data_IF_319651734047
#
_entry.id   IF_319651734047
#
_cell.length_a   1.000
_cell.length_b   1.000
_cell.length_c   1.000
_cell.angle_alpha   90.00
_cell.angle_beta   90.00
_cell.angle_gamma   90.00
#
_symmetry.space_group_name_H-M   'P 1'
#
loop_
_entity.id
_entity.type
_entity.pdbx_description
1 polymer ?
#
# COMPACT_ATOMS: atom_id res chain seq x y z
N UNK A 1 -9.84 10.37 -7.56
CA UNK A 1 -8.19 10.75 -7.81
C UNK A 1 -7.64 10.84 -6.24
N UNK A 2 -6.77 9.73 -6.27
CA UNK A 2 -6.20 9.47 -4.93
C UNK A 2 -4.58 9.22 -4.66
N UNK A 3 -4.60 9.11 -6.01
CA UNK A 3 -2.65 9.08 -6.34
C UNK A 3 -2.29 10.51 -6.81
N UNK A 4 -2.89 11.24 -7.11
CA UNK A 4 -2.77 12.59 -7.50
C UNK A 4 -3.10 13.95 -6.76
N UNK A 5 -3.65 13.42 -5.05
CA UNK A 5 -3.86 13.85 -3.53
C UNK A 5 -2.54 14.04 -2.93
N UNK A 6 -2.85 14.83 -2.37
CA UNK A 6 -1.53 14.84 -1.01
C UNK A 6 -1.15 13.57 -0.25
N UNK A 7 -2.03 12.40 -0.20
CA UNK A 7 -2.09 11.04 0.56
C UNK A 7 -1.09 10.43 -1.08
N UNK A 8 -0.99 10.50 -1.91
CA UNK A 8 -0.27 10.07 -3.42
C UNK A 8 1.40 10.68 -2.82
N UNK A 9 1.47 11.65 -2.40
CA UNK A 9 2.66 12.34 -2.08
C UNK A 9 3.70 11.37 -1.32
N UNK A 10 2.91 10.66 -0.11
CA UNK A 10 3.06 10.33 0.98
C UNK A 10 3.68 8.95 0.50
N UNK A 11 2.91 8.35 -0.04
CA UNK A 11 2.81 7.08 -0.34
C UNK A 11 4.23 7.13 -1.18
N UNK A 12 4.94 8.01 -1.88
CA UNK A 12 5.73 7.95 -2.87
C UNK A 12 6.74 8.44 -2.33
N UNK A 13 7.16 8.89 -1.23
CA UNK A 13 8.27 9.32 0.07
C UNK A 13 8.38 8.05 0.50
N UNK A 14 7.16 7.26 0.89
CA UNK A 14 7.62 5.90 1.31
C UNK A 14 8.37 4.42 0.43
N UNK A 15 7.73 4.99 -0.88
CA UNK A 15 8.56 4.27 -1.56
C UNK A 15 10.34 4.44 -2.14
N UNK A 16 10.40 6.13 -2.31
CA UNK A 16 11.83 6.41 -2.25
C UNK A 16 12.63 5.97 -0.72
N UNK A 17 11.73 5.93 0.19
CA UNK A 17 12.72 5.66 1.46
C UNK A 17 13.11 3.69 1.54
N UNK A 18 11.70 3.03 1.11
CA UNK A 18 12.24 1.99 0.87
C UNK A 18 13.54 1.45 0.14
N UNK A 19 13.90 1.82 -1.13
CA UNK A 19 14.68 2.05 -2.16
C UNK A 19 15.59 2.60 -1.77
N UNK A 20 15.83 3.25 -0.65
CA UNK A 20 17.06 3.75 -0.03
C UNK A 20 17.58 2.94 0.85
N UNK A 21 16.76 2.63 1.59
CA UNK A 21 16.94 1.95 2.86
C UNK A 21 17.42 0.16 2.32
N UNK A 22 16.05 -0.35 1.39
CA UNK A 22 16.18 -1.68 0.92
C UNK A 22 16.47 -2.23 2.13
N UNK A 23 14.98 -2.32 3.46
CA UNK A 23 14.89 -3.19 4.25
C UNK A 23 14.69 -4.69 3.74
N UNK A 24 14.72 -5.83 4.81
CA UNK A 24 14.36 -7.35 4.28
C UNK A 24 12.70 -7.71 4.25
N UNK A 25 11.99 -6.79 5.04
CA UNK A 25 10.68 -6.56 5.65
C UNK A 25 10.65 -5.11 5.71
N UNK A 26 9.01 -4.95 5.61
CA UNK A 26 8.71 -3.66 5.70
C UNK A 26 6.60 -3.87 5.84
N UNK A 27 6.14 -2.91 6.61
CA UNK A 27 4.78 -3.64 7.23
C UNK A 27 4.29 -2.06 6.24
N UNK A 28 2.77 -2.05 5.77
CA UNK A 28 1.83 -0.68 5.26
C UNK A 28 0.84 -0.93 6.28
N UNK A 29 0.42 0.01 6.71
CA UNK A 29 -0.98 0.09 7.53
C UNK A 29 -2.02 1.37 6.39
N UNK A 30 -3.13 1.12 6.14
CA UNK A 30 -3.91 2.05 5.53
C UNK A 30 -5.73 1.53 5.74
N UNK A 31 -6.19 2.33 6.11
CA UNK A 31 -7.81 2.21 5.61
C UNK A 31 -8.33 0.97 5.01
N UNK A 32 -9.72 0.34 5.52
CA UNK A 32 -10.21 -0.54 4.64
C UNK A 32 -10.95 0.01 3.16
N UNK A 33 -11.03 1.25 3.04
CA UNK A 33 -11.59 1.82 1.73
C UNK A 33 -10.40 2.09 0.78
N UNK A 34 -8.94 1.43 0.98
CA UNK A 34 -8.09 1.31 0.12
C UNK A 34 -8.51 0.42 -0.99
N UNK A 35 -9.05 -0.64 -0.50
CA UNK A 35 -9.53 -2.47 -1.42
C UNK A 35 -10.16 -1.65 -2.28
N UNK A 36 -11.17 -0.73 -1.97
CA UNK A 36 -11.99 -0.22 -3.07
C UNK A 36 -12.08 1.08 -3.73
N UNK A 37 -10.78 1.96 -2.99
CA UNK A 37 -10.93 2.67 -3.78
C UNK A 37 -9.80 3.26 -5.27
N UNK A 38 -10.95 3.74 -5.89
CA UNK A 38 -10.75 4.15 -7.30
C UNK A 38 -10.52 2.98 -8.22
N UNK A 39 -11.81 2.21 -7.60
CA UNK A 39 -12.09 0.75 -7.88
C UNK A 39 -11.36 -0.61 -8.12
N UNK A 40 -10.17 -0.36 -7.05
CA UNK A 40 -8.75 -1.17 -6.72
C UNK A 40 -8.04 -0.91 -7.31
N UNK A 41 -7.96 0.29 -8.05
CA UNK A 41 -6.75 0.44 -8.94
C UNK A 41 -5.65 1.34 -8.34
N UNK A 42 -5.83 1.68 -7.11
CA UNK A 42 -4.70 2.60 -6.20
C UNK A 42 -3.73 1.36 -5.34
N UNK A 43 -4.55 0.68 -4.75
CA UNK A 43 -4.39 -1.03 -4.37
C UNK A 43 -3.29 -1.65 -5.07
N UNK A 44 -3.86 -1.92 -6.22
CA UNK A 44 -2.78 -2.33 -7.75
C UNK A 44 -1.50 -1.75 -7.98
N UNK A 45 -1.93 -0.53 -8.12
CA UNK A 45 -0.60 0.49 -8.25
C UNK A 45 0.14 0.45 -7.30
N UNK A 46 0.22 0.66 -5.87
CA UNK A 46 0.90 0.09 -4.81
C UNK A 46 1.84 -1.29 -4.83
N UNK A 47 1.03 -2.09 -5.35
CA UNK A 47 1.64 -3.39 -5.04
C UNK A 47 2.23 -3.08 -6.12
N UNK A 48 1.92 -2.85 -7.29
CA UNK A 48 2.88 -3.27 -8.22
C UNK A 48 3.72 -2.00 -7.97
N UNK A 49 4.37 -0.85 -7.35
CA UNK A 49 5.78 -0.22 -6.92
C UNK A 49 6.43 -1.24 -6.21
N UNK A 50 5.85 -1.64 -5.44
CA UNK A 50 6.80 -2.89 -4.18
C UNK A 50 7.14 -4.03 -5.03
N UNK A 51 5.98 -4.29 -5.58
CA UNK A 51 6.83 -5.48 -6.36
C UNK A 51 8.33 -4.87 -7.77
N UNK A 52 8.30 -4.09 -8.55
CA UNK A 52 9.30 -3.37 -9.04
C UNK A 52 10.56 -2.72 -8.12
N UNK A 53 10.41 -3.01 -7.35
CA UNK A 53 11.34 -3.01 -6.08
C UNK A 53 11.99 -4.21 -5.53
N UNK A 54 11.67 -5.52 -6.10
CA UNK A 54 11.64 -6.45 -5.92
C UNK A 54 11.26 -7.31 -4.48
N UNK A 55 9.77 -6.60 -3.42
CA UNK A 55 9.41 -7.46 -3.00
C UNK A 55 8.23 -8.06 -3.23
N UNK A 56 8.18 -8.99 -1.79
CA UNK A 56 6.92 -10.10 -2.49
C UNK A 56 6.04 -9.61 -1.25
N UNK A 57 4.95 -9.64 -1.56
CA UNK A 57 3.74 -9.27 -0.99
C UNK A 57 3.34 -10.76 -0.39
N UNK A 58 2.85 -10.87 0.72
CA UNK A 58 2.07 -11.60 1.85
C UNK A 58 0.59 -10.56 2.80
N UNK A 59 -0.37 -10.97 2.18
CA UNK A 59 -1.27 -10.36 2.94
C UNK A 59 -1.92 -10.93 3.89
N UNK A 60 -2.33 -10.19 4.67
CA UNK A 60 -3.37 -10.36 5.71
C UNK A 60 -4.49 -9.11 5.93
N UNK A 61 -5.57 -9.82 5.94
CA UNK A 61 -6.94 -8.98 6.17
C UNK A 61 -7.02 -9.16 7.64
N UNK A 62 -7.79 -8.32 8.15
CA UNK A 62 -8.17 -8.09 9.68
C UNK A 62 -9.58 -8.44 9.39
N UNK A 63 -10.06 -9.15 9.92
CA UNK A 63 -11.24 -9.98 9.45
C UNK A 63 -11.81 -9.41 11.21
N UNK A 64 -12.63 -8.22 10.94
CA UNK A 64 -13.31 -7.31 11.82
C UNK A 64 -14.56 -8.26 12.06
N UNK A 65 -14.44 -8.89 13.32
CA UNK A 65 -15.90 -9.97 13.71
C UNK A 65 -16.59 -8.53 14.07
N UNK A 66 -17.76 -8.77 13.34
CA UNK A 66 -18.88 -8.15 13.54
C UNK A 66 -19.42 -9.12 15.03
N UNK A 67 -18.94 -8.74 16.24
CA UNK A 67 -20.02 -8.89 16.95
C UNK A 67 -21.41 -7.58 17.23
N UNK A 68 -22.76 -8.09 16.31
CA UNK A 68 -23.77 -7.73 16.68
C UNK A 68 -25.08 -9.24 16.57
#
# INVERSE_FOLDING_TARGET
>A
MGLADTRGTLFNHYAKILEQVNPKIFLVENVKGLTTHDHGRTLKTMIKVFEDLEYKKTYSESLRQSQL
#
